data_IF_834801239237
#
_entry.id   IF_834801239237
#
_cell.length_a   1.000
_cell.length_b   1.000
_cell.length_c   1.000
_cell.angle_alpha   90.00
_cell.angle_beta   90.00
_cell.angle_gamma   90.00
#
_symmetry.space_group_name_H-M   'P 1'
#
loop_
_entity.id
_entity.type
_entity.pdbx_description
1 polymer ?
#
# COMPACT_ATOMS: atom_id res chain seq x y z
N UNK A 1 36.09 11.30 8.24
CA UNK A 1 35.20 9.90 7.88
C UNK A 1 33.52 9.77 7.98
N UNK A 2 33.25 9.68 9.63
CA UNK A 2 32.00 9.93 10.68
C UNK A 2 31.04 11.23 9.75
N UNK A 3 31.69 11.87 9.66
CA UNK A 3 30.73 12.75 9.42
C UNK A 3 29.60 12.69 8.09
N UNK A 4 30.63 12.18 7.02
CA UNK A 4 30.36 11.91 6.20
C UNK A 4 29.22 10.84 5.78
N UNK A 5 29.43 10.02 6.07
CA UNK A 5 28.34 8.59 6.52
C UNK A 5 27.24 8.56 7.48
N UNK A 6 27.47 9.76 8.26
CA UNK A 6 25.96 10.40 8.56
C UNK A 6 24.86 11.12 7.77
N UNK A 7 25.63 12.01 7.04
CA UNK A 7 25.01 12.60 5.55
C UNK A 7 24.38 11.86 5.01
N UNK A 8 24.93 10.52 4.08
CA UNK A 8 24.50 9.92 3.32
C UNK A 8 23.06 8.95 3.83
N UNK A 9 23.25 8.46 5.35
CA UNK A 9 22.43 7.81 5.94
C UNK A 9 21.17 8.60 6.13
N UNK A 10 21.07 9.94 6.60
CA UNK A 10 19.76 10.95 6.85
C UNK A 10 19.41 11.51 5.49
N UNK A 11 20.04 11.53 4.42
CA UNK A 11 19.75 11.42 3.12
C UNK A 11 18.50 10.50 2.24
N UNK A 12 19.04 8.95 2.29
CA UNK A 12 18.39 8.02 2.48
C UNK A 12 16.81 7.94 3.34
N UNK A 13 17.18 8.20 4.40
CA UNK A 13 16.13 8.32 5.33
C UNK A 13 15.13 9.18 4.64
N UNK A 14 15.48 10.21 4.92
CA UNK A 14 14.47 11.29 4.11
C UNK A 14 13.73 11.02 3.07
N UNK A 15 14.27 10.68 1.65
CA UNK A 15 14.23 9.84 0.42
C UNK A 15 12.66 8.62 0.87
N UNK A 16 13.43 8.16 1.63
CA UNK A 16 12.51 6.59 2.19
C UNK A 16 10.99 6.85 2.61
N UNK A 17 11.06 8.45 3.44
CA UNK A 17 10.00 8.56 4.55
C UNK A 17 8.82 9.30 3.28
N UNK A 18 9.85 10.31 2.53
CA UNK A 18 8.85 10.60 1.32
C UNK A 18 8.31 9.55 0.52
N UNK A 19 9.04 9.13 0.06
CA UNK A 19 8.64 7.25 -0.83
C UNK A 19 7.41 6.91 -0.22
N UNK A 20 7.84 6.67 1.26
CA UNK A 20 6.50 5.66 1.78
C UNK A 20 5.14 6.52 2.64
N UNK A 21 5.06 7.54 2.27
CA UNK A 21 4.38 8.82 2.18
C UNK A 21 3.62 9.24 1.09
N UNK A 22 4.52 9.03 -0.25
CA UNK A 22 3.82 8.99 -1.57
C UNK A 22 2.84 8.31 -1.71
N UNK A 23 3.43 6.90 -1.10
CA UNK A 23 3.01 5.27 -1.87
C UNK A 23 1.66 5.45 -0.52
N UNK A 24 1.82 5.36 0.49
CA UNK A 24 -0.01 5.53 1.38
C UNK A 24 -0.77 6.32 0.84
N UNK A 25 -0.37 7.82 0.58
CA UNK A 25 -1.36 8.28 -0.01
C UNK A 25 -1.87 7.62 -1.29
N UNK A 26 -1.05 7.28 -2.30
CA UNK A 26 -1.18 6.65 -3.97
C UNK A 26 -2.18 5.37 -3.61
N UNK A 27 -1.64 4.81 -2.38
CA UNK A 27 -2.86 3.14 -2.04
C UNK A 27 -4.05 3.05 -1.94
N UNK A 28 -4.56 4.28 -1.21
CA UNK A 28 -5.98 4.43 -0.88
C UNK A 28 -6.83 5.13 -2.22
N UNK A 29 -6.34 5.72 -2.58
CA UNK A 29 -6.86 6.47 -4.16
C UNK A 29 -7.04 5.02 -5.19
N UNK A 30 -6.03 4.40 -5.23
CA UNK A 30 -5.92 2.90 -5.94
C UNK A 30 -6.64 2.30 -5.65
N UNK A 31 -7.01 2.04 -4.64
CA UNK A 31 -8.08 1.06 -4.25
C UNK A 31 -9.47 1.40 -4.28
N UNK A 32 -10.11 2.99 -4.51
CA UNK A 32 -10.79 3.35 -4.54
C UNK A 32 -11.10 3.24 -6.01
N UNK A 33 -10.22 3.42 -6.84
CA UNK A 33 -10.03 3.32 -8.43
C UNK A 33 -10.11 2.06 -8.86
N UNK A 34 -9.57 1.30 -8.07
CA UNK A 34 -9.75 0.08 -9.18
C UNK A 34 -11.12 -0.88 -8.53
N UNK A 35 -11.94 -0.88 -7.09
CA UNK A 35 -13.26 -0.88 -7.22
C UNK A 35 -14.12 -0.44 -7.65
N UNK A 36 -14.49 0.72 -7.71
CA UNK A 36 -14.44 1.25 -8.89
C UNK A 36 -14.78 0.38 -10.49
N UNK A 37 -13.40 0.52 -10.93
CA UNK A 37 -13.27 0.07 -12.70
C UNK A 37 -13.62 -1.63 -12.66
N UNK A 38 -13.03 -2.47 -11.57
CA UNK A 38 -13.24 -3.80 -11.71
C UNK A 38 -14.68 -4.14 -11.39
N UNK A 39 -15.46 -3.48 -10.19
CA UNK A 39 -16.74 -4.34 -9.87
C UNK A 39 -17.63 -2.92 -10.08
N UNK A 40 -17.47 -1.54 -10.21
CA UNK A 40 -18.67 -1.01 -10.36
C UNK A 40 -19.11 -0.11 -8.90
N UNK A 41 -20.08 1.10 -9.43
CA UNK A 41 -20.84 2.01 -8.78
C UNK A 41 -21.62 1.11 -7.68
N UNK A 42 -22.72 0.04 -7.99
CA UNK A 42 -23.78 0.01 -7.44
C UNK A 42 -24.03 -0.83 -6.10
N UNK A 43 -22.62 -1.45 -5.95
CA UNK A 43 -22.31 -1.63 -4.03
C UNK A 43 -20.95 -1.10 -3.75
N UNK A 44 -20.31 -0.08 -4.50
CA UNK A 44 -19.21 0.36 -3.84
C UNK A 44 -18.68 0.76 -2.89
N UNK A 45 -19.83 0.90 -2.06
CA UNK A 45 -19.66 1.35 -0.54
C UNK A 45 -19.42 0.01 0.20
N UNK A 46 -19.99 -0.97 -0.35
CA UNK A 46 -20.07 -2.49 0.58
C UNK A 46 -18.92 -2.92 0.20
N UNK A 47 -18.37 -2.72 -0.60
CA UNK A 47 -17.12 -4.12 -1.59
C UNK A 47 -15.65 -2.92 -0.74
N UNK A 48 -15.71 -1.20 -1.17
CA UNK A 48 -14.64 -0.51 -0.79
C UNK A 48 -14.60 -0.66 0.85
N UNK A 49 -15.43 -0.97 1.66
CA UNK A 49 -15.17 -0.69 2.97
C UNK A 49 -15.17 -2.10 3.49
N UNK A 50 -15.24 -3.36 3.60
CA UNK A 50 -14.60 -4.91 3.52
C UNK A 50 -13.12 -4.86 3.71
N UNK A 51 -12.77 -4.26 1.92
CA UNK A 51 -10.88 -4.26 1.97
C UNK A 51 -10.98 -2.94 2.77
N UNK A 52 -10.89 -1.47 2.96
CA UNK A 52 -10.41 -0.92 3.97
C UNK A 52 -10.52 -1.12 5.55
N UNK A 53 -11.82 -2.25 5.52
CA UNK A 53 -11.62 -3.28 7.24
C UNK A 53 -10.25 -3.46 7.08
N UNK A 54 -9.77 -4.51 5.78
CA UNK A 54 -8.66 -5.23 6.26
C UNK A 54 -7.37 -4.13 6.13
N UNK A 55 -7.46 -3.22 5.39
CA UNK A 55 -6.08 -2.19 5.47
C UNK A 55 -6.40 -1.37 7.40
N UNK A 56 -7.17 -1.16 7.48
CA UNK A 56 -7.33 -0.64 9.12
C UNK A 56 -6.89 -1.47 9.92
N UNK A 57 -6.66 -2.83 9.92
CA UNK A 57 -6.65 -3.99 10.70
C UNK A 57 -5.03 -4.32 10.79
N UNK A 58 -4.13 -4.07 9.58
CA UNK A 58 -2.97 -4.14 9.20
C UNK A 58 -2.05 -3.37 10.41
N UNK A 59 -2.12 -2.01 10.58
CA UNK A 59 -1.46 -1.03 11.62
C UNK A 59 -1.75 -1.83 13.56
N UNK A 60 -3.09 -2.38 13.36
CA UNK A 60 -3.21 -2.54 14.50
C UNK A 60 -2.56 -4.35 14.77
N UNK A 61 -2.63 -4.74 14.14
CA UNK A 61 -1.37 -5.85 14.15
C UNK A 61 -0.08 -6.08 14.26
N UNK A 62 0.36 -5.00 13.28
CA UNK A 62 1.60 -4.68 12.99
C UNK A 62 2.23 -4.15 14.20
N UNK A 63 1.94 -3.47 14.82
CA UNK A 63 2.62 -2.27 15.45
C UNK A 63 2.96 -3.09 16.83
N UNK A 64 2.04 -3.67 17.50
CA UNK A 64 2.35 -5.42 18.36
C UNK A 64 3.82 -6.29 18.25
N UNK A 65 3.51 -6.42 16.92
CA UNK A 65 4.15 -7.54 16.59
C UNK A 65 5.62 -6.80 16.42
N UNK A 66 5.64 -5.83 15.22
CA UNK A 66 6.96 -4.93 15.41
C UNK A 66 7.74 -4.47 16.94
N UNK A 67 6.54 -4.23 17.76
CA UNK A 67 7.12 -3.96 19.03
C UNK A 67 7.75 -5.36 20.00
N UNK A 68 7.41 -6.62 20.09
CA UNK A 68 7.73 -8.06 20.76
C UNK A 68 8.68 -8.10 19.69
N UNK A 69 9.35 -7.90 18.25
CA UNK A 69 10.27 -9.02 17.26
C UNK A 69 11.05 -7.55 17.50
N UNK A 70 10.93 -6.52 18.09
CA UNK A 70 12.72 -5.49 18.53
C UNK A 70 12.76 -5.81 19.85
N UNK A 71 11.77 -6.31 21.08
CA UNK A 71 12.56 -6.86 22.23
C UNK A 71 12.81 -7.96 22.09
N UNK A 72 12.38 -9.10 21.06
CA UNK A 72 13.38 -10.31 20.85
C UNK A 72 14.55 -10.28 20.35
N UNK A 73 14.60 -9.25 19.29
CA UNK A 73 15.91 -8.87 18.58
C UNK A 73 16.76 -8.84 18.75
N UNK A 74 16.62 -7.43 19.64
CA UNK A 74 17.52 -6.00 19.97
C UNK A 74 17.79 -5.08 19.16
N UNK A 75 16.73 -5.50 17.51
CA UNK A 75 17.01 -4.79 16.56
C UNK A 75 15.65 -4.61 15.40
N UNK A 76 15.78 -3.77 14.57
CA UNK A 76 14.50 -3.50 13.49
C UNK A 76 14.66 -3.75 12.25
N UNK A 77 15.79 -4.06 11.90
CA UNK A 77 16.44 -5.06 10.75
C UNK A 77 15.37 -5.69 10.07
N UNK A 78 15.53 -6.60 10.82
CA UNK A 78 14.33 -7.73 10.50
C UNK A 78 13.47 -7.16 10.06
N UNK A 79 12.75 -6.82 10.84
CA UNK A 79 10.99 -6.10 10.69
C UNK A 79 11.13 -5.46 9.51
N UNK A 80 11.83 -4.41 9.18
CA UNK A 80 12.50 -3.92 8.17
C UNK A 80 12.06 -4.26 6.89
N UNK A 81 13.12 -5.48 6.82
CA UNK A 81 13.03 -6.81 5.50
C UNK A 81 12.03 -7.39 5.37
N UNK A 82 11.08 -7.62 6.55
CA UNK A 82 10.07 -8.00 6.08
C UNK A 82 8.28 -7.32 5.74
N UNK A 83 8.77 -6.02 5.80
CA UNK A 83 7.95 -4.96 5.57
C UNK A 83 8.46 -4.97 3.86
N UNK A 84 9.68 -4.78 3.73
CA UNK A 84 10.14 -4.33 2.12
C UNK A 84 9.49 -5.46 1.35
N UNK A 85 10.19 -7.18 1.62
CA UNK A 85 9.27 -7.55 0.87
C UNK A 85 8.18 -8.34 0.46
N UNK A 86 7.44 -7.42 1.88
CA UNK A 86 5.93 -7.55 1.66
C UNK A 86 4.68 -6.29 1.14
N UNK A 87 5.60 -5.46 0.85
CA UNK A 87 5.86 -4.34 -0.56
C UNK A 87 5.78 -4.59 -1.72
N UNK A 88 7.08 -5.22 -1.91
CA UNK A 88 7.36 -6.05 -3.10
C UNK A 88 6.43 -6.95 -3.83
N UNK A 89 5.97 -7.77 -3.04
CA UNK A 89 5.05 -8.88 -3.23
C UNK A 89 3.65 -7.58 -3.34
N UNK A 90 3.16 -7.42 -2.71
CA UNK A 90 1.70 -6.29 -3.13
C UNK A 90 1.98 -5.38 -4.26
N UNK A 91 3.07 -4.80 -4.82
CA UNK A 91 3.48 -4.44 -6.23
C UNK A 91 3.42 -5.48 -7.00
N UNK A 92 4.03 -6.67 -6.87
CA UNK A 92 3.93 -7.50 -7.98
C UNK A 92 2.85 -8.30 -7.75
N UNK A 93 2.03 -8.13 -7.21
CA UNK A 93 0.09 -8.72 -6.59
C UNK A 93 -0.73 -7.94 -7.91
N UNK A 94 -0.08 -6.18 -7.86
CA UNK A 94 -0.92 -5.57 -8.39
C UNK A 94 -0.78 -5.58 -9.97
N UNK A 95 0.67 -5.89 -10.34
CA UNK A 95 0.94 -5.92 -11.47
C UNK A 95 0.75 -7.43 -12.15
N UNK A 96 0.68 -8.38 -11.32
CA UNK A 96 0.00 -9.31 -12.25
C UNK A 96 -2.16 -9.16 -12.24
N UNK A 97 -2.08 -8.16 -11.55
CA UNK A 97 -3.78 -7.76 -12.01
C UNK A 97 -3.96 -7.58 -13.19
N UNK A 98 -4.95 -8.22 -13.60
CA UNK A 98 -4.88 -8.86 -15.47
C UNK A 98 -5.55 -7.49 -15.73
N UNK A 99 -5.62 -7.94 -17.39
CA UNK A 99 -6.53 -6.87 -17.85
C UNK A 99 -7.52 -6.28 -17.58
N UNK A 100 -7.62 -5.35 -17.37
CA UNK A 100 -9.18 -4.41 -16.78
C UNK A 100 -10.37 -4.60 -18.11
N UNK A 101 -11.64 -4.98 -17.41
CA UNK A 101 -12.65 -5.22 -18.04
C UNK A 101 -12.87 -4.36 -18.89
N UNK A 102 -12.80 -4.50 -20.06
CA UNK A 102 -13.73 -3.60 -21.05
C UNK A 102 -14.51 -3.29 -21.01
N UNK A 103 -15.66 -3.22 -20.81
CA UNK A 103 -16.76 -2.95 -20.37
C UNK A 103 -18.12 -2.21 -19.04
N UNK A 104 -17.37 -2.09 -18.60
CA UNK A 104 -17.53 -1.71 -17.26
C UNK A 104 -17.63 -0.09 -17.15
N UNK A 105 -18.54 0.75 -17.57
CA UNK A 105 -19.66 2.04 -17.32
C UNK A 105 -19.27 3.09 -17.91
N UNK A 106 -18.15 3.40 -18.68
CA UNK A 106 -17.82 4.61 -19.23
C UNK A 106 -18.60 4.90 -20.64
N UNK A 107 -18.24 3.34 -21.69
CA UNK A 107 -19.25 4.00 -22.66
C UNK A 107 -20.74 3.44 -22.56
N UNK A 108 -21.11 3.23 -21.57
CA UNK A 108 -22.76 3.31 -21.83
C UNK A 108 -23.54 4.83 -20.92
N UNK A 109 -22.71 5.30 -20.02
CA UNK A 109 -22.61 5.96 -19.88
C UNK A 109 -22.88 7.73 -20.79
N UNK A 110 -21.85 6.98 -21.91
CA UNK A 110 -21.80 8.21 -23.24
C UNK A 110 -22.50 7.77 -24.26
N UNK A 111 -23.63 6.72 -24.17
CA UNK A 111 -24.20 5.97 -25.24
C UNK A 111 -25.53 6.62 -24.44
N UNK A 112 -25.77 6.29 -23.61
CA UNK A 112 -27.04 7.10 -22.99
C UNK A 112 -27.29 8.49 -22.58
N UNK A 113 -26.38 9.32 -23.52
CA UNK A 113 -26.90 10.76 -23.26
C UNK A 113 -27.12 11.69 -24.44
#
# INVERSE_FOLDING_TARGET
AALGAINLGTECLVVTIILTGLAAGAEVDLMGYLVARYFGLRHFGMIYAGIYMGFALGPGLTTPLFGAGRDALGTYAPGLYVAAIALAGAALLLAILGRYPEGVGVARLAADG
#
